data_IF_495493511197
#
_entry.id   IF_495493511197
#
_cell.length_a   1.000
_cell.length_b   1.000
_cell.length_c   1.000
_cell.angle_alpha   90.00
_cell.angle_beta   90.00
_cell.angle_gamma   90.00
#
_symmetry.space_group_name_H-M   'P 1'
#
loop_
_entity.id
_entity.type
_entity.pdbx_description
1 polymer ?
#
# COMPACT_ATOMS: atom_id res chain seq x y z
N UNK A 1 16.03 -19.70 -10.10
CA UNK A 1 14.88 -19.02 -9.82
C UNK A 1 14.27 -18.54 -9.07
N UNK A 2 13.75 -16.89 -8.97
CA UNK A 2 13.23 -16.47 -8.20
C UNK A 2 11.31 -17.16 -8.32
N UNK A 3 10.55 -16.98 -7.11
CA UNK A 3 9.11 -16.87 -7.69
C UNK A 3 8.91 -16.12 -8.30
N UNK A 4 8.70 -14.74 -8.28
CA UNK A 4 8.32 -13.66 -9.24
C UNK A 4 9.40 -14.54 -10.95
N UNK A 5 10.05 -14.88 -10.75
CA UNK A 5 10.77 -15.44 -12.55
C UNK A 5 9.92 -16.56 -13.19
N UNK A 6 9.65 -17.44 -11.71
CA UNK A 6 8.38 -18.50 -12.25
C UNK A 6 6.97 -18.13 -12.89
N UNK A 7 6.30 -17.04 -12.28
CA UNK A 7 5.10 -16.19 -12.68
C UNK A 7 5.48 -15.46 -13.80
N UNK A 8 6.31 -14.75 -14.14
CA UNK A 8 6.81 -14.58 -15.42
C UNK A 8 6.95 -15.02 -16.57
N UNK A 9 6.85 -16.60 -16.29
CA UNK A 9 6.89 -17.66 -16.88
C UNK A 9 5.31 -17.84 -17.92
N UNK A 10 4.51 -17.34 -17.08
CA UNK A 10 2.99 -17.69 -17.54
C UNK A 10 2.52 -16.48 -17.79
N UNK A 11 3.01 -15.28 -17.23
CA UNK A 11 2.51 -13.83 -17.60
C UNK A 11 3.61 -12.93 -17.65
N UNK A 12 4.35 -12.44 -18.55
CA UNK A 12 5.60 -11.44 -18.57
C UNK A 12 5.09 -10.44 -17.79
N UNK A 13 3.71 -9.82 -18.28
CA UNK A 13 3.51 -8.54 -17.53
C UNK A 13 2.72 -8.48 -15.95
N UNK A 14 3.36 -9.89 -15.61
CA UNK A 14 2.44 -9.86 -14.13
C UNK A 14 3.44 -8.83 -13.30
N UNK A 15 2.07 -8.35 -12.34
CA UNK A 15 2.52 -7.07 -11.02
C UNK A 15 2.40 -8.14 -10.22
N UNK A 16 3.27 -8.30 -9.29
CA UNK A 16 3.03 -8.88 -7.63
C UNK A 16 3.24 -7.90 -6.52
N UNK A 17 2.59 -8.38 -5.80
CA UNK A 17 2.82 -7.44 -3.96
C UNK A 17 2.51 -8.66 -3.15
N UNK A 18 3.34 -8.34 -2.40
CA UNK A 18 3.81 -9.07 -0.80
C UNK A 18 3.68 -8.99 0.08
N UNK A 19 2.20 -8.30 1.01
CA UNK A 19 2.38 -7.90 2.30
C UNK A 19 3.09 -8.80 3.47
N UNK A 20 3.69 -8.00 4.25
CA UNK A 20 4.12 -8.62 5.57
C UNK A 20 4.06 -8.15 6.80
N UNK A 21 2.27 -7.78 7.12
CA UNK A 21 2.44 -6.98 8.73
C UNK A 21 3.51 -5.88 8.62
N UNK A 22 3.90 -6.01 9.90
CA UNK A 22 4.60 -5.03 10.49
C UNK A 22 6.02 -4.97 9.88
N UNK A 23 6.25 -5.74 9.01
CA UNK A 23 7.75 -5.34 7.79
C UNK A 23 7.21 -4.47 6.27
N UNK A 24 5.99 -4.21 6.33
CA UNK A 24 5.89 -3.31 5.23
C UNK A 24 5.25 -4.33 4.01
N UNK A 25 5.32 -4.18 2.79
CA UNK A 25 5.15 -4.46 1.29
C UNK A 25 6.58 -4.59 0.51
N UNK A 26 6.35 -5.78 -0.25
CA UNK A 26 7.11 -5.74 -1.66
C UNK A 26 6.05 -5.90 -3.03
N UNK A 27 6.87 -4.68 -4.11
CA UNK A 27 6.23 -4.79 -5.07
C UNK A 27 7.22 -5.19 -5.90
N UNK A 28 6.65 -5.69 -7.63
CA UNK A 28 7.05 -6.20 -8.48
C UNK A 28 6.27 -5.50 -9.57
N UNK A 29 7.34 -4.71 -10.09
CA UNK A 29 6.81 -3.61 -11.38
C UNK A 29 7.11 -4.40 -12.67
N UNK A 30 7.06 -5.94 -13.00
CA UNK A 30 7.63 -6.64 -14.20
C UNK A 30 9.35 -6.69 -14.55
N UNK A 31 10.22 -5.60 -13.47
CA UNK A 31 11.32 -5.15 -13.67
C UNK A 31 12.03 -4.87 -12.84
N UNK A 32 11.47 -4.22 -11.47
CA UNK A 32 12.36 -3.80 -10.87
C UNK A 32 10.79 -4.46 -9.34
N UNK A 33 12.34 -5.03 -8.36
CA UNK A 33 11.32 -5.02 -6.80
C UNK A 33 11.76 -3.67 -5.65
N UNK A 34 10.30 -3.21 -5.56
CA UNK A 34 10.62 -2.46 -4.16
C UNK A 34 10.28 -3.01 -2.95
N UNK A 35 10.24 -1.93 -1.85
CA UNK A 35 10.48 -2.37 -0.75
C UNK A 35 9.81 -1.09 0.10
N UNK A 36 8.49 -1.38 0.35
CA UNK A 36 8.00 -0.24 1.25
C UNK A 36 7.73 -0.40 2.76
N UNK A 37 8.19 0.36 3.53
CA UNK A 37 8.38 -0.49 5.29
C UNK A 37 6.67 0.05 5.52
N UNK A 38 6.32 -0.61 6.74
CA UNK A 38 5.24 -0.64 7.37
C UNK A 38 4.84 0.67 7.72
N UNK A 39 3.85 1.49 7.73
CA UNK A 39 3.80 2.35 8.65
C UNK A 39 3.34 2.40 10.04
N UNK A 40 3.72 2.88 10.75
CA UNK A 40 3.56 2.85 12.75
C UNK A 40 2.15 3.13 12.78
N UNK A 41 1.39 2.53 12.72
CA UNK A 41 -0.02 2.56 13.22
C UNK A 41 -0.38 1.75 14.99
N UNK A 42 -0.86 2.05 15.40
CA UNK A 42 -1.75 1.20 16.54
C UNK A 42 -2.95 0.35 16.65
N UNK A 43 -2.65 -0.91 16.30
CA UNK A 43 -3.93 -1.47 15.67
C UNK A 43 -4.39 -1.94 16.76
N UNK A 44 -5.92 -1.80 16.42
CA UNK A 44 -6.83 -2.44 17.19
C UNK A 44 -7.25 -3.65 16.67
N UNK A 45 -7.76 -4.16 15.68
CA UNK A 45 -7.86 -5.25 14.72
C UNK A 45 -7.11 -4.76 13.31
N UNK A 46 -6.52 -6.54 13.05
CA UNK A 46 -6.15 -6.60 11.77
C UNK A 46 -6.82 -7.13 10.32
N UNK A 47 -8.15 -7.43 10.96
CA UNK A 47 -9.02 -8.26 9.80
C UNK A 47 -9.53 -7.43 8.41
N UNK A 48 -9.13 -7.13 7.91
CA UNK A 48 -9.09 -7.00 6.20
C UNK A 48 -8.22 -5.61 5.89
N UNK A 49 -7.07 -5.30 6.84
CA UNK A 49 -5.70 -5.20 6.68
C UNK A 49 -5.57 -4.93 5.07
N UNK A 50 -5.43 -6.34 4.60
CA UNK A 50 -5.15 -6.97 3.37
C UNK A 50 -5.93 -6.05 2.29
N UNK A 51 -7.34 -6.42 2.09
CA UNK A 51 -8.18 -5.67 1.26
C UNK A 51 -8.43 -4.17 1.17
N UNK A 52 -8.06 -3.68 2.18
CA UNK A 52 -7.53 -2.05 2.83
C UNK A 52 -6.29 -1.85 1.69
N UNK A 53 -5.53 -2.86 2.20
CA UNK A 53 -3.86 -2.86 1.37
C UNK A 53 -4.45 -2.79 -0.37
N UNK A 54 -4.62 -4.27 -0.74
CA UNK A 54 -5.21 -4.63 -2.09
C UNK A 54 -6.21 -3.40 -2.65
N UNK A 55 -7.32 -3.04 -2.30
CA UNK A 55 -8.01 -2.01 -2.66
C UNK A 55 -7.03 -0.46 -2.73
N UNK A 56 -6.10 -0.17 -2.02
CA UNK A 56 -5.14 0.86 -2.37
C UNK A 56 -4.54 0.62 -3.33
N UNK A 57 -3.52 -0.46 -3.85
CA UNK A 57 -2.99 -0.99 -5.25
C UNK A 57 -4.21 -0.48 -6.26
N UNK A 58 -5.15 -1.16 -6.47
CA UNK A 58 -6.27 -0.55 -7.02
C UNK A 58 -7.00 0.45 -7.64
N UNK A 59 -6.75 1.40 -6.30
CA UNK A 59 -7.32 2.37 -6.33
C UNK A 59 -5.96 3.01 -7.28
N UNK A 60 -5.00 3.24 -7.12
CA UNK A 60 -4.14 3.74 -7.30
C UNK A 60 -3.47 3.74 -8.68
N UNK A 61 -3.25 2.31 -9.25
CA UNK A 61 -3.51 1.87 -10.26
C UNK A 61 -4.31 2.35 -11.24
N UNK A 62 -5.70 2.26 -10.68
CA UNK A 62 -7.09 2.92 -12.01
C UNK A 62 -6.78 4.72 -12.27
N UNK A 63 -6.25 5.18 -11.49
CA UNK A 63 -6.10 6.96 -11.66
C UNK A 63 -4.55 6.84 -11.95
N UNK A 64 -3.84 5.74 -12.67
CA UNK A 64 -2.55 6.35 -13.31
C UNK A 64 -1.36 6.10 -12.52
N UNK A 65 -1.20 5.96 -11.20
CA UNK A 65 -0.12 5.56 -10.65
C UNK A 65 0.84 4.52 -10.87
N UNK A 66 2.11 4.75 -10.72
CA UNK A 66 2.81 3.74 -11.21
C UNK A 66 2.45 2.61 -9.58
N UNK A 67 3.04 1.78 -9.37
CA UNK A 67 2.88 0.52 -8.27
C UNK A 67 3.65 1.17 -7.57
N UNK A 68 5.19 1.34 -7.35
CA UNK A 68 5.76 1.72 -6.22
C UNK A 68 4.73 3.07 -5.38
N UNK A 69 3.90 4.07 -6.21
CA UNK A 69 3.16 5.00 -5.46
C UNK A 69 2.27 4.57 -5.23
N UNK A 70 0.91 3.43 -5.85
CA UNK A 70 0.37 2.69 -5.59
C UNK A 70 0.45 1.69 -4.06
N UNK A 71 1.44 1.37 -4.01
CA UNK A 71 2.09 0.72 -3.00
C UNK A 71 2.16 1.19 -1.46
N UNK A 72 2.47 2.87 -2.05
CA UNK A 72 2.70 3.52 -0.39
C UNK A 72 1.18 4.33 -0.43
N UNK A 73 -0.03 4.38 -1.30
CA UNK A 73 -0.88 4.46 -0.88
C UNK A 73 -1.75 3.35 -0.13
N UNK A 74 -1.54 1.97 -0.88
CA UNK A 74 -1.68 1.28 -0.20
C UNK A 74 -1.28 0.82 1.40
N UNK A 75 -0.16 1.25 1.89
CA UNK A 75 0.65 0.73 2.92
C UNK A 75 -0.57 1.90 3.80
N UNK A 76 -0.85 3.18 3.23
CA UNK A 76 -1.68 4.27 4.18
C UNK A 76 -2.98 3.70 4.71
N UNK A 77 -3.90 3.14 3.72
CA UNK A 77 -5.10 2.58 3.92
C UNK A 77 -5.03 1.33 4.73
N UNK A 78 -4.04 0.64 4.75
CA UNK A 78 -4.11 -0.82 5.23
C UNK A 78 -3.56 0.02 6.77
N UNK A 79 -2.86 0.59 7.14
CA UNK A 79 -2.09 1.48 8.51
C UNK A 79 -3.46 1.78 9.00
N UNK A 80 -4.41 2.69 8.31
CA UNK A 80 -5.71 2.94 9.13
C UNK A 80 -6.49 2.14 9.12
N UNK A 81 -6.80 1.21 8.38
CA UNK A 81 -7.37 0.32 8.63
C UNK A 81 -7.32 -0.45 9.67
N UNK A 82 -6.22 -1.12 10.15
CA UNK A 82 -6.41 -1.66 11.26
C UNK A 82 -5.97 -0.81 12.99
N UNK A 83 -6.43 0.84 12.96
CA UNK A 83 -6.70 1.48 13.97
C UNK A 83 -7.98 1.44 14.29
N UNK A 84 -9.20 0.53 13.33
CA UNK A 84 -10.39 0.66 14.06
C UNK A 84 -11.07 -1.04 14.52
N UNK A 85 -11.83 -0.85 15.42
CA UNK A 85 -12.19 -2.37 15.64
C UNK A 85 -12.83 -3.53 14.38
N UNK A 86 -13.34 -2.28 13.62
CA UNK A 86 -14.30 -2.57 12.71
C UNK A 86 -13.09 -2.95 11.10
N UNK A 87 -13.76 -4.39 10.12
CA UNK A 87 -13.32 -5.40 9.52
C UNK A 87 -12.62 -4.02 7.94
N UNK A 88 -13.57 -2.94 8.18
CA UNK A 88 -13.86 -1.94 7.24
C UNK A 88 -14.07 -0.24 8.05
N UNK A 89 -12.98 0.32 7.97
CA UNK A 89 -12.71 1.47 8.68
C UNK A 89 -13.65 2.56 7.97
N UNK A 90 -14.24 3.02 8.30
CA UNK A 90 -15.60 3.82 7.01
C UNK A 90 -15.29 5.49 7.56
N UNK A 91 -14.41 5.74 8.44
CA UNK A 91 -13.50 7.03 8.52
C UNK A 91 -12.05 7.20 7.64
N UNK A 92 -11.61 6.08 6.50
CA UNK A 92 -10.42 6.56 5.98
C UNK A 92 -10.85 7.54 5.11
N UNK A 93 -10.85 8.51 4.51
CA UNK A 93 -10.52 9.39 3.96
C UNK A 93 -9.49 9.98 3.21
N UNK A 94 -9.27 11.37 2.06
CA UNK A 94 -7.78 11.86 1.93
C UNK A 94 -7.34 12.50 3.23
N UNK A 95 -8.23 13.04 3.67
CA UNK A 95 -7.61 14.21 4.85
C UNK A 95 -7.19 13.28 6.13
N UNK A 96 -7.33 12.05 6.65
CA UNK A 96 -7.06 10.87 7.93
C UNK A 96 -5.78 10.31 7.21
N UNK A 97 -5.71 9.69 5.82
CA UNK A 97 -4.83 9.86 4.76
C UNK A 97 -3.44 10.22 5.17
N UNK A 98 -4.04 11.86 5.00
CA UNK A 98 -2.78 12.86 4.96
C UNK A 98 -2.28 13.26 6.71
N UNK A 99 -3.26 12.73 7.81
CA UNK A 99 -2.60 13.47 8.73
C UNK A 99 -1.68 12.25 9.32
N UNK A 100 -2.49 10.68 8.91
CA UNK A 100 -1.60 10.01 8.71
C UNK A 100 -0.40 9.77 8.34
N UNK A 101 -0.17 10.11 7.28
CA UNK A 101 0.97 10.56 6.24
C UNK A 101 2.18 11.20 7.05
N UNK A 102 1.77 12.57 7.80
CA UNK A 102 2.53 13.23 8.14
C UNK A 102 3.18 12.91 10.09
N UNK A 103 2.67 12.00 10.68
CA UNK A 103 2.95 11.15 11.47
C UNK A 103 4.03 10.25 11.40
N UNK A 104 4.78 9.88 10.48
CA UNK A 104 5.76 8.71 9.93
C UNK A 104 6.78 9.56 9.89
N UNK A 105 8.25 9.45 10.20
CA UNK A 105 9.43 9.26 9.75
C UNK A 105 9.34 8.29 8.57
N UNK A 106 8.62 8.58 7.38
CA UNK A 106 8.87 7.90 6.02
C UNK A 106 9.21 8.78 5.10
N UNK A 107 9.45 8.28 4.24
CA UNK A 107 10.09 9.21 2.81
C UNK A 107 8.90 8.43 1.53
N UNK A 108 7.59 9.38 1.86
CA UNK A 108 6.35 9.19 0.69
C UNK A 108 7.14 9.95 -0.44
N UNK A 109 6.80 9.30 -2.11
CA UNK A 109 7.05 10.02 -3.29
C UNK A 109 6.28 11.31 -3.14
N UNK A 110 6.57 12.51 -3.86
CA UNK A 110 6.06 13.71 -4.31
C UNK A 110 4.86 13.58 -5.03
N UNK A 111 4.36 12.30 -5.65
CA UNK A 111 2.81 12.04 -6.11
C UNK A 111 2.25 11.67 -5.26
N UNK A 112 2.40 11.20 -4.23
CA UNK A 112 1.79 10.65 -2.98
C UNK A 112 1.41 11.95 -2.40
N UNK A 113 2.52 12.56 -2.29
CA UNK A 113 2.22 14.03 -1.07
C UNK A 113 1.51 15.14 -1.68
N UNK A 114 1.56 15.02 -3.59
CA UNK A 114 0.39 15.78 -4.05
C UNK A 114 -1.05 15.28 -3.77
N UNK A 115 -0.85 14.12 -4.29
CA UNK A 115 -2.74 13.43 -4.23
C UNK A 115 -2.76 13.45 -2.70
N UNK A 116 -2.88 13.31 -1.88
CA UNK A 116 -3.45 13.72 -0.68
C UNK A 116 -3.57 15.43 0.11
N UNK A 117 -2.44 16.27 -0.60
CA UNK A 117 -2.94 17.45 -0.62
C UNK A 117 -3.99 18.55 -1.22
N UNK A 118 -4.46 18.09 -2.42
CA UNK A 118 -5.60 18.33 -2.96
C UNK A 118 -7.26 18.15 -2.66
#
# INVERSE_FOLDING_TARGET
MSAVQKLQIHNQSILVTITAGNQGSWCWDGHHLTRFPAIKAYAINTAGAGDAFFSGILCGLAVGLHLFDAQQLASLLSGLSVSSPHTIHKGIERNSMQQFMLAPDQDFSEVIRRLLKD
#
